data_IF_393604541539
#
_entry.id   IF_393604541539
#
_cell.length_a   1.000
_cell.length_b   1.000
_cell.length_c   1.000
_cell.angle_alpha   90.00
_cell.angle_beta   90.00
_cell.angle_gamma   90.00
#
_symmetry.space_group_name_H-M   'P 1'
#
loop_
_entity.id
_entity.type
_entity.pdbx_description
1 polymer ?
#
# COMPACT_ATOMS: atom_id res chain seq x y z
N UNK A 1 3.71 48.72 -49.92
CA UNK A 1 4.48 47.31 -49.88
C UNK A 1 5.61 47.73 -50.37
N UNK A 2 7.19 47.76 -49.80
CA UNK A 2 7.74 47.38 -50.21
C UNK A 2 8.54 46.37 -50.75
N UNK A 3 9.53 46.73 -51.25
CA UNK A 3 10.92 45.45 -51.62
C UNK A 3 11.26 44.36 -50.66
N UNK A 4 11.46 45.37 -49.74
CA UNK A 4 11.78 44.61 -48.51
C UNK A 4 10.91 43.87 -47.49
N UNK A 5 9.99 44.02 -47.85
CA UNK A 5 8.44 43.41 -47.09
C UNK A 5 8.16 42.12 -47.92
N UNK A 6 8.37 42.37 -49.21
CA UNK A 6 8.30 40.90 -50.27
C UNK A 6 9.38 39.79 -49.73
N UNK A 7 10.56 40.43 -49.55
CA UNK A 7 11.80 39.79 -49.08
C UNK A 7 11.58 39.03 -47.84
N UNK A 8 10.62 39.64 -46.70
CA UNK A 8 11.00 39.10 -45.63
C UNK A 8 9.61 38.31 -45.11
N UNK A 9 8.68 37.85 -45.80
CA UNK A 9 7.47 37.51 -46.09
C UNK A 9 8.24 36.21 -46.86
N UNK A 10 8.84 35.84 -48.19
CA UNK A 10 9.20 34.62 -48.78
C UNK A 10 10.45 33.85 -47.89
N UNK A 11 11.16 35.08 -46.77
CA UNK A 11 11.91 34.12 -45.74
C UNK A 11 11.19 33.31 -44.98
N UNK A 12 9.93 34.21 -44.20
CA UNK A 12 9.32 33.41 -43.28
C UNK A 12 8.41 32.75 -43.95
N UNK A 13 7.90 32.00 -44.82
CA UNK A 13 7.50 30.92 -45.55
C UNK A 13 8.61 29.55 -45.61
N UNK A 14 9.97 30.17 -46.43
CA UNK A 14 10.63 29.35 -46.41
C UNK A 14 11.30 28.49 -45.30
N UNK A 15 10.82 29.18 -44.13
CA UNK A 15 11.38 28.55 -42.37
C UNK A 15 9.92 27.63 -42.94
N UNK A 16 8.86 28.29 -42.92
CA UNK A 16 7.79 27.28 -42.14
C UNK A 16 7.48 25.88 -43.43
N UNK A 17 7.92 26.32 -44.52
CA UNK A 17 7.92 25.11 -44.79
C UNK A 17 8.93 23.89 -44.83
N UNK A 18 10.33 24.59 -44.42
CA UNK A 18 11.65 23.33 -43.50
C UNK A 18 11.14 23.00 -42.44
N UNK A 19 10.04 23.68 -41.30
CA UNK A 19 9.93 23.02 -40.11
C UNK A 19 8.91 21.95 -40.60
N UNK A 20 7.95 22.49 -41.50
CA UNK A 20 6.88 21.44 -41.77
C UNK A 20 7.73 19.98 -42.80
N UNK A 21 8.21 20.15 -43.20
CA UNK A 21 9.45 19.06 -43.60
C UNK A 21 10.04 18.17 -42.64
N UNK A 22 10.81 18.82 -42.02
CA UNK A 22 11.11 17.81 -40.44
C UNK A 22 10.26 17.14 -39.90
N UNK A 23 8.97 18.15 -39.35
CA UNK A 23 8.21 17.50 -38.44
C UNK A 23 7.95 15.67 -39.36
N UNK A 24 7.08 16.36 -40.97
CA UNK A 24 6.58 15.05 -41.86
C UNK A 24 7.70 14.08 -41.58
N UNK A 25 9.10 14.14 -41.53
CA UNK A 25 10.67 13.81 -42.07
C UNK A 25 10.34 12.63 -40.53
N UNK A 26 10.18 13.30 -39.54
CA UNK A 26 10.15 12.42 -37.99
C UNK A 26 9.40 11.70 -38.00
N UNK A 27 7.95 11.73 -38.29
CA UNK A 27 6.71 10.89 -38.47
C UNK A 27 7.16 9.41 -38.82
N UNK A 28 7.96 9.54 -40.26
CA UNK A 28 7.75 8.62 -41.17
C UNK A 28 9.37 7.91 -40.45
N UNK A 29 10.16 8.34 -39.76
CA UNK A 29 11.22 7.47 -39.03
C UNK A 29 10.99 6.45 -38.21
N UNK A 30 10.00 6.81 -36.90
CA UNK A 30 9.40 6.27 -36.07
C UNK A 30 7.99 4.93 -36.60
N UNK A 31 7.37 4.86 -37.66
CA UNK A 31 7.04 3.36 -38.88
C UNK A 31 8.27 2.53 -38.90
N UNK A 32 9.44 2.40 -38.81
CA UNK A 32 10.10 1.65 -39.17
C UNK A 32 10.77 1.19 -38.11
N UNK A 33 10.85 1.61 -37.26
CA UNK A 33 11.20 0.72 -35.79
C UNK A 33 10.14 0.36 -35.02
N UNK A 34 8.49 0.59 -35.28
CA UNK A 34 7.53 0.01 -34.67
C UNK A 34 7.09 -1.25 -35.52
N UNK A 35 7.64 -1.60 -37.22
CA UNK A 35 7.27 -2.55 -37.69
C UNK A 35 8.18 -3.99 -38.05
N UNK A 36 9.62 -3.51 -36.83
CA UNK A 36 10.41 -4.69 -36.78
C UNK A 36 10.09 -6.04 -35.51
N UNK A 37 9.28 -5.29 -34.42
CA UNK A 37 9.33 -6.01 -33.20
C UNK A 37 8.04 -7.13 -33.11
N UNK A 38 7.17 -7.02 -34.08
CA UNK A 38 6.08 -8.00 -33.96
C UNK A 38 6.08 -9.14 -34.31
N UNK A 39 6.98 -9.77 -35.08
CA UNK A 39 7.39 -11.22 -35.80
C UNK A 39 8.25 -12.09 -34.81
N UNK A 40 8.40 -11.98 -34.14
CA UNK A 40 9.33 -13.15 -33.33
C UNK A 40 9.04 -13.95 -31.73
N UNK A 41 7.78 -13.26 -31.15
CA UNK A 41 6.87 -14.00 -30.15
C UNK A 41 6.01 -15.15 -29.86
N UNK A 42 6.29 -16.29 -30.28
CA UNK A 42 5.10 -17.32 -29.84
C UNK A 42 4.60 -16.91 -28.42
N UNK A 43 3.42 -16.96 -27.97
CA UNK A 43 2.77 -17.07 -26.85
C UNK A 43 2.06 -18.53 -26.72
N UNK A 44 2.17 -18.71 -25.39
CA UNK A 44 1.77 -20.19 -24.94
C UNK A 44 0.31 -19.73 -24.42
N UNK A 45 -0.55 -20.62 -23.69
CA UNK A 45 -1.90 -20.64 -23.13
C UNK A 45 -2.00 -19.90 -21.77
N UNK A 46 -0.74 -19.11 -21.07
CA UNK A 46 -1.03 -18.52 -20.31
C UNK A 46 -0.41 -17.16 -20.88
N UNK A 47 -0.24 -16.46 -21.69
CA UNK A 47 0.05 -15.42 -21.76
C UNK A 47 1.53 -14.78 -21.97
N UNK A 48 2.20 -15.62 -21.39
CA UNK A 48 3.65 -15.19 -20.96
C UNK A 48 4.77 -15.28 -22.50
N UNK A 49 5.35 -14.34 -22.73
CA UNK A 49 5.96 -14.16 -23.86
C UNK A 49 7.52 -15.49 -23.66
N UNK A 50 7.86 -16.12 -24.66
CA UNK A 50 8.35 -17.15 -24.75
C UNK A 50 9.58 -16.36 -25.71
N UNK A 51 10.84 -16.37 -25.29
CA UNK A 51 11.90 -15.87 -26.42
C UNK A 51 12.38 -17.20 -26.98
N UNK A 52 13.11 -17.42 -27.43
CA UNK A 52 13.23 -18.95 -28.70
C UNK A 52 14.79 -18.72 -27.82
N UNK A 53 15.14 -20.17 -27.19
CA UNK A 53 16.68 -20.56 -26.64
C UNK A 53 17.42 -20.01 -27.55
N UNK A 54 17.52 -19.96 -28.88
CA UNK A 54 18.51 -19.41 -29.88
C UNK A 54 18.46 -17.57 -29.84
N UNK A 55 17.21 -17.17 -29.53
CA UNK A 55 17.48 -15.66 -29.79
C UNK A 55 17.73 -15.05 -28.39
N UNK A 56 18.21 -15.37 -27.38
CA UNK A 56 18.68 -14.91 -26.23
C UNK A 56 20.08 -14.48 -26.38
N UNK A 57 19.96 -13.23 -26.31
CA UNK A 57 21.42 -12.65 -26.27
C UNK A 57 22.05 -13.04 -25.34
N UNK A 58 23.80 -14.39 -25.22
CA UNK A 58 23.60 -14.00 -24.41
C UNK A 58 25.02 -12.94 -24.18
N UNK A 59 25.42 -12.39 -23.00
CA UNK A 59 26.80 -11.39 -23.64
C UNK A 59 27.91 -12.43 -23.49
N UNK A 60 28.47 -12.77 -24.81
CA UNK A 60 29.54 -13.35 -25.33
C UNK A 60 30.55 -12.62 -24.55
N UNK A 61 31.47 -12.42 -24.06
CA UNK A 61 32.43 -11.64 -23.70
C UNK A 61 33.82 -12.25 -24.92
N UNK A 62 33.80 -11.22 -25.43
CA UNK A 62 35.11 -10.81 -26.39
C UNK A 62 35.37 -9.15 -26.95
N UNK A 63 36.52 -9.03 -26.14
CA UNK A 63 37.98 -8.14 -26.32
C UNK A 63 37.74 -6.56 -27.14
N UNK A 64 37.83 -6.11 -26.19
CA UNK A 64 38.99 -4.92 -26.75
C UNK A 64 39.03 -3.52 -26.63
N UNK A 65 39.25 -2.28 -26.11
CA UNK A 65 38.63 -1.35 -26.68
C UNK A 65 39.76 -0.78 -25.41
N UNK A 66 41.12 -0.79 -25.44
CA UNK A 66 41.99 0.01 -24.51
C UNK A 66 42.31 0.72 -23.85
N UNK A 67 41.30 0.13 -22.25
CA UNK A 67 41.54 0.90 -21.39
C UNK A 67 42.47 0.42 -20.22
N UNK A 68 43.29 1.36 -20.02
CA UNK A 68 44.70 1.51 -19.08
C UNK A 68 44.55 0.43 -17.99
N UNK A 69 45.21 -1.09 -17.95
CA UNK A 69 45.06 -2.21 -16.76
C UNK A 69 45.80 -1.24 -15.59
N UNK A 70 46.22 -0.46 -15.92
CA UNK A 70 47.38 0.04 -14.63
C UNK A 70 46.43 1.10 -13.33
N UNK A 71 45.66 1.50 -14.07
CA UNK A 71 44.64 2.26 -12.98
C UNK A 71 43.64 0.98 -11.93
N UNK A 72 42.90 0.24 -12.58
CA UNK A 72 42.01 -0.86 -11.85
C UNK A 72 42.83 -1.86 -10.78
N UNK A 73 44.62 -1.87 -11.11
CA UNK A 73 45.11 -2.31 -10.05
C UNK A 73 45.24 -1.92 -9.07
N UNK A 74 45.62 -0.61 -9.52
CA UNK A 74 45.83 0.41 -8.18
C UNK A 74 44.73 0.58 -7.10
N UNK A 75 43.07 1.10 -7.95
CA UNK A 75 41.89 0.94 -7.00
C UNK A 75 41.81 -0.27 -6.19
N UNK A 76 42.22 -1.94 -6.52
CA UNK A 76 41.99 -2.55 -6.20
C UNK A 76 42.92 -3.20 -4.38
N UNK A 77 43.80 -2.20 -4.74
CA UNK A 77 45.23 -2.22 -3.74
C UNK A 77 44.62 -1.13 -2.86
N UNK A 78 44.55 -0.11 -3.34
CA UNK A 78 44.20 0.77 -2.17
C UNK A 78 42.85 0.46 -1.67
N UNK A 79 42.07 -0.48 -2.28
CA UNK A 79 40.46 -0.57 -1.71
C UNK A 79 41.11 -1.83 -0.48
N UNK A 80 41.85 -2.87 -0.67
CA UNK A 80 42.47 -3.75 -0.11
C UNK A 80 43.34 -3.50 1.32
N UNK A 81 43.85 -2.32 1.10
CA UNK A 81 44.78 -1.50 2.14
C UNK A 81 44.13 -0.67 3.10
N UNK A 82 42.61 -0.19 3.00
CA UNK A 82 41.90 0.14 3.41
C UNK A 82 41.16 -0.57 4.36
N UNK A 83 41.05 -1.49 3.74
CA UNK A 83 40.52 -3.19 4.66
C UNK A 83 40.70 -3.51 5.45
N UNK A 84 42.29 -3.50 5.16
CA UNK A 84 43.40 -3.89 6.59
C UNK A 84 43.77 -2.86 7.60
N UNK A 85 43.54 -1.44 7.17
CA UNK A 85 43.37 -0.50 8.27
C UNK A 85 42.17 -0.09 8.77
N UNK A 86 41.20 -0.36 8.27
CA UNK A 86 39.88 -0.60 9.65
C UNK A 86 39.91 -1.61 10.46
N UNK A 87 40.50 -2.54 9.72
CA UNK A 87 40.71 -3.73 11.21
C UNK A 87 42.04 -3.63 11.86
N UNK A 88 42.47 -2.92 11.75
CA UNK A 88 43.51 -2.46 13.15
C UNK A 88 43.45 -1.62 13.76
N UNK A 89 41.92 -1.31 13.96
CA UNK A 89 41.91 -1.02 15.28
C UNK A 89 41.04 -1.89 16.20
N UNK A 90 42.44 -1.60 17.37
CA UNK A 90 41.90 -2.30 18.85
C UNK A 90 40.73 -2.38 19.45
N UNK A 91 40.24 -3.75 19.48
CA UNK A 91 39.34 -4.67 20.28
C UNK A 91 39.54 -4.17 21.39
N UNK A 92 38.55 -3.56 22.27
CA UNK A 92 38.97 -3.56 23.48
C UNK A 92 38.60 -4.86 24.38
N UNK A 93 39.82 -5.03 25.12
CA UNK A 93 39.97 -6.75 25.53
C UNK A 93 39.04 -6.33 26.57
N UNK A 94 37.61 -7.42 26.72
CA UNK A 94 36.82 -7.54 28.00
C UNK A 94 37.76 -8.72 28.91
N UNK A 95 37.83 -8.47 30.30
CA UNK A 95 38.44 -9.17 30.86
C UNK A 95 37.25 -10.19 31.59
N UNK A 96 37.58 -11.77 31.17
CA UNK A 96 36.20 -12.32 31.71
C UNK A 96 36.44 -12.91 33.25
N UNK A 97 36.44 -12.12 34.18
CA UNK A 97 36.95 -12.57 35.39
C UNK A 97 36.31 -11.39 36.49
N UNK A 98 35.15 -10.51 36.03
CA UNK A 98 34.49 -10.29 37.46
C UNK A 98 32.70 -9.67 36.86
N UNK A 99 31.89 -10.54 37.12
CA UNK A 99 30.55 -10.21 37.22
C UNK A 99 29.67 -11.49 37.50
N UNK A 100 29.61 -12.01 38.75
CA UNK A 100 28.05 -12.88 39.11
C UNK A 100 26.80 -11.67 39.14
N UNK A 101 25.87 -11.70 38.15
CA UNK A 101 25.27 -11.25 38.57
C UNK A 101 23.96 -12.08 39.95
N UNK A 102 23.77 -11.53 41.10
CA UNK A 102 23.13 -11.94 41.75
C UNK A 102 21.64 -12.30 41.90
N UNK A 103 20.87 -13.27 41.46
CA UNK A 103 19.26 -13.31 41.62
C UNK A 103 18.85 -12.94 41.80
N UNK A 104 18.38 -11.56 42.79
CA UNK A 104 17.16 -11.19 43.46
C UNK A 104 15.91 -11.31 42.58
N UNK A 105 15.16 -12.20 43.06
CA UNK A 105 13.49 -12.27 43.04
C UNK A 105 12.71 -11.50 43.88
N UNK A 106 12.59 -10.71 43.17
CA UNK A 106 11.40 -9.73 43.59
C UNK A 106 10.34 -9.81 42.94
N UNK A 107 9.24 -10.37 43.92
CA UNK A 107 7.68 -11.26 43.92
C UNK A 107 7.03 -9.36 44.01
N UNK A 108 7.30 -9.60 42.47
CA UNK A 108 5.43 -8.16 42.54
C UNK A 108 4.60 -9.00 43.00
N UNK A 109 4.22 -8.39 44.03
CA UNK A 109 2.06 -8.99 44.46
C UNK A 109 1.61 -7.76 43.64
N UNK A 110 0.70 -8.42 42.86
CA UNK A 110 -0.36 -7.63 42.69
C UNK A 110 -1.90 -7.91 43.31
N UNK A 111 -1.97 -6.99 44.17
CA UNK A 111 -3.11 -7.17 44.63
C UNK A 111 -4.23 -6.53 43.61
N UNK A 112 -5.34 -7.58 43.76
CA UNK A 112 -6.81 -7.33 43.01
C UNK A 112 -7.32 -6.56 43.67
N UNK A 113 -7.30 -5.15 43.74
CA UNK A 113 -8.61 -4.48 44.05
C UNK A 113 -9.33 -4.00 43.21
N UNK A 114 -10.52 -4.55 43.34
CA UNK A 114 -11.63 -4.46 42.33
C UNK A 114 -12.83 -4.34 43.51
N UNK A 115 -13.52 -2.80 43.02
CA UNK A 115 -14.53 -1.57 43.48
C UNK A 115 -15.24 -2.02 42.35
N UNK A 116 -16.39 -2.73 42.10
CA UNK A 116 -17.48 -1.93 41.38
C UNK A 116 -18.36 -1.00 41.27
N UNK A 117 -18.81 -0.25 39.84
CA UNK A 117 -20.16 -0.51 40.55
C UNK A 117 -21.29 0.24 38.91
N UNK A 118 -21.43 -0.44 38.43
CA UNK A 118 -23.43 0.04 37.63
C UNK A 118 -23.62 -0.85 37.03
N UNK A 119 -24.62 -2.12 37.22
CA UNK A 119 -26.05 -2.47 37.43
C UNK A 119 -26.73 -2.07 36.17
N UNK A 120 -27.25 -3.54 35.85
CA UNK A 120 -28.38 -3.45 34.69
C UNK A 120 -29.14 -4.68 34.49
N UNK A 121 -29.82 -4.58 35.20
CA UNK A 121 -30.58 -5.79 35.39
C UNK A 121 -32.15 -6.07 34.29
N UNK A 122 -32.33 -7.14 33.35
CA UNK A 122 -33.78 -7.02 32.74
C UNK A 122 -33.45 -8.99 32.05
N UNK A 123 -33.38 -9.56 32.42
CA UNK A 123 -35.10 -10.34 32.66
C UNK A 123 -35.65 -10.68 31.19
N UNK A 124 -35.54 -11.92 30.88
CA UNK A 124 -36.42 -12.16 30.17
C UNK A 124 -37.30 -13.06 30.68
N UNK A 125 -38.72 -12.82 31.12
CA UNK A 125 -39.51 -13.24 30.91
C UNK A 125 -41.05 -12.60 30.42
N UNK A 126 -41.56 -13.38 29.22
CA UNK A 126 -42.78 -12.74 28.56
C UNK A 126 -42.73 -14.31 27.75
N UNK A 127 -43.71 -15.03 27.47
CA UNK A 127 -44.93 -14.57 27.69
C UNK A 127 -45.60 -16.13 27.89
N UNK A 128 -46.40 -16.45 28.97
CA UNK A 128 -47.42 -17.58 29.20
C UNK A 128 -48.67 -16.99 28.93
N UNK A 129 -49.67 -17.47 28.29
CA UNK A 129 -51.04 -17.84 28.49
C UNK A 129 -51.45 -18.09 27.07
N UNK A 130 -52.15 -19.18 27.00
CA UNK A 130 -53.47 -20.02 27.61
C UNK A 130 -54.16 -21.24 27.54
N UNK A 131 -55.14 -21.69 28.06
CA UNK A 131 -55.94 -22.75 27.71
C UNK A 131 -55.52 -23.59 26.62
N UNK A 132 -56.43 -25.30 27.44
CA UNK A 132 -57.12 -26.18 27.91
C UNK A 132 -57.41 -27.18 27.58
N UNK A 133 -57.23 -28.33 28.18
CA UNK A 133 -58.24 -29.47 28.08
C UNK A 133 -59.01 -29.52 27.69
N UNK A 134 -59.76 -31.14 27.43
CA UNK A 134 -59.53 -32.19 28.58
C UNK A 134 -59.20 -33.56 27.92
N UNK A 135 -59.02 -34.31 29.50
CA UNK A 135 -59.37 -35.71 29.43
C UNK A 135 -60.78 -36.64 29.06
N UNK A 136 -61.03 -37.59 28.89
CA UNK A 136 -61.87 -38.33 29.11
C UNK A 136 -61.98 -39.70 29.29
N UNK A 137 -62.57 -40.25 30.19
CA UNK A 137 -62.67 -41.37 31.38
C UNK A 137 -62.73 -42.50 30.64
N UNK A 138 -62.53 -43.36 31.22
CA UNK A 138 -62.96 -44.72 31.65
C UNK A 138 -63.99 -45.72 31.05
N UNK A 139 -63.03 -46.89 30.81
CA UNK A 139 -63.94 -48.33 31.09
C UNK A 139 -63.30 -49.37 31.45
N UNK A 140 -63.55 -49.90 32.73
CA UNK A 140 -62.79 -51.06 33.10
C UNK A 140 -63.36 -52.49 32.64
N UNK A 141 -63.07 -53.69 32.34
CA UNK A 141 -62.83 -55.36 32.59
C UNK A 141 -61.99 -55.95 33.11
N UNK A 142 -61.67 -56.42 34.01
CA UNK A 142 -61.16 -58.03 34.39
C UNK A 142 -61.18 -58.76 33.28
N UNK A 143 -59.74 -59.59 33.81
CA UNK A 143 -59.94 -61.15 33.73
C UNK A 143 -58.56 -61.72 33.28
N UNK A 144 -58.38 -62.78 34.68
CA UNK A 144 -57.36 -63.30 35.04
C UNK A 144 -56.17 -64.11 33.75
N UNK A 145 -54.83 -64.22 33.84
CA UNK A 145 -54.37 -65.45 33.79
C UNK A 145 -53.52 -65.97 32.16
N UNK A 146 -52.80 -65.83 31.30
CA UNK A 146 -51.93 -67.19 30.55
C UNK A 146 -50.66 -66.18 30.22
N UNK A 147 -49.65 -67.52 30.57
CA UNK A 147 -48.31 -67.59 30.62
C UNK A 147 -47.86 -67.20 29.11
N UNK A 148 -47.43 -66.34 28.72
CA UNK A 148 -46.02 -66.26 27.49
C UNK A 148 -45.45 -65.42 27.76
N UNK A 149 -43.87 -65.69 27.99
CA UNK A 149 -42.77 -64.45 28.31
C UNK A 149 -42.47 -63.78 27.31
N UNK A 150 -43.25 -62.73 27.06
CA UNK A 150 -42.74 -61.19 25.89
C UNK A 150 -41.56 -60.25 26.99
N UNK A 151 -40.66 -60.36 26.39
CA UNK A 151 -38.94 -59.83 26.24
C UNK A 151 -39.20 -58.95 27.46
N UNK A 152 -38.89 -58.63 28.65
CA UNK A 152 -38.96 -58.14 29.60
C UNK A 152 -38.33 -56.34 29.13
N UNK A 153 -37.21 -56.88 28.22
CA UNK A 153 -36.32 -55.87 27.21
C UNK A 153 -37.04 -55.28 26.26
N UNK A 154 -37.79 -55.89 25.94
CA UNK A 154 -38.91 -55.09 24.93
C UNK A 154 -39.95 -53.84 25.41
N UNK A 155 -40.39 -54.50 26.58
CA UNK A 155 -41.39 -53.50 27.34
C UNK A 155 -40.25 -52.01 27.68
N UNK A 156 -39.17 -52.06 28.47
CA UNK A 156 -38.06 -51.13 28.89
C UNK A 156 -37.44 -50.41 27.35
N UNK A 157 -37.51 -51.21 26.05
CA UNK A 157 -37.29 -50.16 24.91
C UNK A 157 -38.31 -49.33 24.46
N UNK A 158 -39.60 -50.09 24.90
CA UNK A 158 -40.56 -49.31 24.35
C UNK A 158 -40.85 -48.01 25.10
N UNK A 159 -41.19 -48.23 26.81
CA UNK A 159 -41.07 -47.22 27.17
C UNK A 159 -39.65 -46.10 27.19
N UNK A 160 -38.43 -46.50 26.99
CA UNK A 160 -37.19 -45.44 26.46
C UNK A 160 -37.62 -44.84 25.12
N UNK A 161 -38.41 -44.78 24.20
CA UNK A 161 -38.74 -44.55 22.98
C UNK A 161 -39.54 -43.76 23.52
N UNK A 162 -40.52 -44.01 24.52
CA UNK A 162 -42.05 -43.64 24.88
C UNK A 162 -41.92 -41.79 25.27
N UNK A 163 -40.66 -42.01 26.29
CA UNK A 163 -39.39 -41.03 27.15
C UNK A 163 -38.73 -40.33 26.61
N UNK A 164 -38.50 -40.51 25.33
CA UNK A 164 -37.91 -39.14 24.66
C UNK A 164 -38.58 -38.73 23.97
N UNK A 165 -38.96 -37.57 24.03
CA UNK A 165 -39.73 -36.26 23.13
C UNK A 165 -38.33 -36.06 21.87
N UNK A 166 -39.29 -36.23 20.36
CA UNK A 166 -38.79 -36.15 19.56
C UNK A 166 -37.87 -34.50 19.36
N UNK A 167 -36.80 -34.33 19.70
CA UNK A 167 -36.60 -33.01 19.82
C UNK A 167 -36.38 -32.90 18.13
N UNK A 168 -37.51 -31.97 17.86
CA UNK A 168 -37.38 -31.67 16.56
C UNK A 168 -36.29 -31.17 16.40
N UNK A 169 -35.57 -30.99 15.49
CA UNK A 169 -34.17 -30.29 15.39
C UNK A 169 -34.26 -29.32 14.44
N UNK A 170 -34.33 -28.23 14.84
CA UNK A 170 -34.89 -26.78 14.78
C UNK A 170 -33.35 -26.34 13.78
N UNK A 171 -34.28 -26.07 12.10
CA UNK A 171 -33.28 -25.95 10.91
C UNK A 171 -32.39 -24.69 11.68
N UNK A 172 -30.99 -24.94 11.70
CA UNK A 172 -30.41 -23.96 12.16
C UNK A 172 -29.99 -23.24 10.64
N UNK A 173 -30.37 -21.94 11.21
CA UNK A 173 -30.17 -20.81 9.76
C UNK A 173 -28.46 -21.30 9.26
N UNK A 174 -28.52 -21.71 8.27
CA UNK A 174 -27.73 -21.44 7.55
C UNK A 174 -27.12 -19.77 7.10
N UNK A 175 -25.64 -20.32 8.04
CA UNK A 175 -24.80 -18.47 7.74
C UNK A 175 -24.48 -18.26 6.17
N UNK A 176 -25.48 -17.54 5.49
CA UNK A 176 -24.58 -17.50 4.47
C UNK A 176 -23.90 -16.43 3.85
N UNK A 177 -23.76 -15.33 5.12
CA UNK A 177 -23.25 -14.21 4.83
C UNK A 177 -22.60 -13.63 6.26
N UNK A 178 -20.95 -13.59 5.97
CA UNK A 178 -20.19 -13.00 7.48
C UNK A 178 -21.39 -11.85 7.91
N UNK A 179 -21.02 -11.43 9.54
CA UNK A 179 -22.35 -10.37 9.84
C UNK A 179 -21.76 -9.12 10.04
N UNK A 180 -22.71 -7.94 9.26
CA UNK A 180 -22.15 -6.93 8.48
C UNK A 180 -21.56 -5.98 9.71
N UNK A 181 -21.56 -6.27 11.11
CA UNK A 181 -20.66 -5.20 11.96
C UNK A 181 -19.21 -6.05 11.89
N UNK A 182 -19.17 -7.36 11.76
CA UNK A 182 -17.86 -7.87 11.88
C UNK A 182 -16.92 -7.35 10.87
N UNK A 183 -17.76 -7.09 9.37
CA UNK A 183 -17.41 -6.60 8.36
C UNK A 183 -16.79 -5.34 8.64
N UNK A 184 -17.07 -4.21 9.20
CA UNK A 184 -17.28 -3.19 9.56
C UNK A 184 -16.13 -3.13 9.83
N UNK A 185 -15.90 -3.84 11.23
CA UNK A 185 -14.81 -4.07 12.07
C UNK A 185 -13.38 -4.31 11.71
N UNK A 186 -13.47 -5.55 10.50
CA UNK A 186 -12.28 -5.90 10.00
C UNK A 186 -11.75 -4.71 8.84
N UNK A 187 -12.03 -4.29 8.69
CA UNK A 187 -12.11 -2.84 7.15
C UNK A 187 -12.06 -1.72 7.91
N UNK A 188 -12.12 -1.24 8.74
CA UNK A 188 -11.81 -0.59 9.82
C UNK A 188 -10.27 -0.43 10.38
N UNK A 189 -9.81 -2.04 10.62
CA UNK A 189 -8.41 -2.24 10.90
C UNK A 189 -7.93 -2.29 10.10
N UNK A 190 -7.87 -2.81 9.24
CA UNK A 190 -7.30 -2.54 8.16
C UNK A 190 -7.00 -1.56 6.82
N UNK A 191 -7.59 -0.41 6.94
CA UNK A 191 -7.43 0.79 6.87
C UNK A 191 -6.80 1.45 7.65
N UNK A 192 -6.84 0.92 9.18
CA UNK A 192 -5.88 1.70 10.55
C UNK A 192 -4.55 1.03 10.31
N UNK A 193 -4.24 -0.05 9.74
CA UNK A 193 -3.08 -0.87 9.77
C UNK A 193 -2.18 -0.19 8.19
N UNK A 194 -3.41 0.12 7.22
CA UNK A 194 -2.15 0.91 6.11
C UNK A 194 -1.62 1.88 5.97
N UNK A 195 -2.68 2.77 6.95
CA UNK A 195 -2.22 4.25 7.24
C UNK A 195 -1.77 4.53 8.33
N UNK A 196 -0.99 3.25 9.20
CA UNK A 196 -0.50 3.76 10.49
C UNK A 196 0.71 4.69 10.52
N UNK A 197 1.72 4.45 8.84
CA UNK A 197 2.46 5.95 9.04
C UNK A 197 2.05 7.22 9.06
N UNK A 198 0.95 7.47 8.23
CA UNK A 198 0.66 8.67 8.38
C UNK A 198 -0.36 8.91 9.54
N UNK A 199 -0.90 8.28 10.57
CA UNK A 199 -1.77 8.46 11.81
C UNK A 199 -0.78 8.50 12.61
N UNK A 200 0.96 7.74 12.65
CA UNK A 200 1.67 7.94 13.52
C UNK A 200 2.86 9.01 13.14
N UNK A 201 2.47 9.58 11.96
CA UNK A 201 3.35 10.50 11.84
C UNK A 201 3.93 11.68 12.58
N UNK A 202 5.31 11.87 13.14
CA UNK A 202 6.21 13.38 13.95
C UNK A 202 6.45 13.99 12.86
N UNK A 203 7.07 13.62 11.64
CA UNK A 203 7.67 14.28 10.81
C UNK A 203 7.33 14.23 9.17
N UNK A 204 7.60 14.75 8.59
CA UNK A 204 7.25 14.59 7.12
C UNK A 204 8.33 15.31 6.06
N UNK A 205 9.17 14.71 5.03
CA UNK A 205 10.33 15.23 4.08
C UNK A 205 8.57 15.59 3.39
N UNK A 206 9.32 17.03 3.02
CA UNK A 206 8.14 17.37 1.85
C UNK A 206 8.89 17.85 0.67
N UNK A 207 8.33 17.24 -0.64
CA UNK A 207 8.71 17.91 -1.66
C UNK A 207 7.43 19.01 -2.51
N UNK A 208 8.05 20.03 -2.58
CA UNK A 208 6.26 20.99 -3.65
C UNK A 208 7.01 21.18 -5.23
N UNK A 209 6.23 20.92 -5.91
CA UNK A 209 5.79 21.24 -7.50
C UNK A 209 5.11 22.45 -8.04
N UNK A 210 5.66 23.35 -7.93
CA UNK A 210 4.98 24.75 -8.65
C UNK A 210 5.06 24.87 -10.50
N UNK A 211 4.22 25.11 -11.06
CA UNK A 211 4.00 25.33 -12.35
C UNK A 211 5.73 26.46 -12.71
N UNK A 212 5.86 26.39 -13.74
CA UNK A 212 7.02 26.86 -13.92
C UNK A 212 7.19 28.48 -14.43
N UNK A 213 5.93 28.93 -14.67
CA UNK A 213 5.34 30.06 -14.82
C UNK A 213 4.10 30.42 -13.90
N UNK A 214 4.76 31.48 -13.05
CA UNK A 214 3.68 31.57 -11.54
C UNK A 214 2.73 32.57 -12.19
N UNK A 215 1.96 32.64 -13.38
CA UNK A 215 0.74 33.14 -13.53
C UNK A 215 -0.05 31.73 -14.24
N UNK A 216 0.62 30.37 -14.04
CA UNK A 216 -0.07 29.44 -14.25
C UNK A 216 -0.90 28.28 -13.23
N UNK A 217 -1.62 27.83 -13.32
CA UNK A 217 -2.05 26.66 -12.41
C UNK A 217 -2.43 25.42 -12.80
N UNK A 218 -2.50 24.82 -12.21
CA UNK A 218 -2.76 23.40 -12.36
C UNK A 218 -4.10 23.20 -12.14
N UNK A 219 -4.87 22.52 -13.21
CA UNK A 219 -6.55 22.16 -13.36
C UNK A 219 -6.40 20.88 -12.63
N UNK A 220 -7.82 20.62 -11.61
CA UNK A 220 -8.11 19.07 -11.18
C UNK A 220 -8.51 18.21 -11.58
N UNK A 221 -8.74 18.82 -12.95
CA UNK A 221 -8.71 17.29 -14.01
C UNK A 221 -7.52 17.24 -14.57
N UNK A 222 -6.39 17.45 -15.15
CA UNK A 222 -5.38 17.48 -14.87
C UNK A 222 -4.33 16.35 -13.59
N UNK A 223 -5.23 16.81 -12.61
CA UNK A 223 -4.63 16.26 -11.22
C UNK A 223 -5.47 15.04 -11.17
N UNK A 224 -6.40 15.15 -11.09
CA UNK A 224 -7.12 13.59 -11.37
C UNK A 224 -6.65 12.60 -12.69
N UNK A 225 -6.03 13.03 -13.72
CA UNK A 225 -5.70 12.29 -14.90
C UNK A 225 -4.08 11.63 -13.78
N UNK A 226 -3.42 12.76 -13.56
CA UNK A 226 -2.01 11.81 -13.08
C UNK A 226 -1.98 11.00 -11.78
N UNK A 227 -3.20 11.35 -11.05
CA UNK A 227 -3.39 10.58 -10.08
C UNK A 227 -3.87 9.02 -10.32
N UNK A 228 -4.87 8.89 -11.20
CA UNK A 228 -4.61 7.69 -11.61
C UNK A 228 -3.87 7.24 -12.57
N UNK A 229 -2.84 7.74 -13.59
CA UNK A 229 -1.72 7.25 -14.16
C UNK A 229 -0.85 6.74 -13.07
N UNK A 230 -0.73 7.35 -12.34
CA UNK A 230 0.53 7.12 -11.26
C UNK A 230 0.27 6.47 -10.30
N UNK A 231 -1.00 5.78 -10.28
CA UNK A 231 -1.74 4.88 -8.78
C UNK A 231 -1.59 5.39 -7.76
N UNK A 232 -2.24 6.80 -7.34
CA UNK A 232 -2.80 7.37 -6.07
C UNK A 232 -3.97 7.00 -5.58
N UNK A 233 -4.15 7.21 -4.92
CA UNK A 233 -5.74 6.52 -4.31
C UNK A 233 -6.21 7.79 -3.29
N UNK A 234 -7.35 8.44 -3.41
CA UNK A 234 -8.00 9.16 -2.42
C UNK A 234 -8.57 8.48 -1.35
N UNK A 235 -7.97 8.50 -0.45
CA UNK A 235 -8.38 8.61 0.76
C UNK A 235 -8.14 9.76 2.13
N UNK A 236 -7.21 9.17 3.20
CA UNK A 236 -7.30 9.53 4.61
C UNK A 236 -7.16 10.46 4.24
N UNK A 237 -7.73 11.58 5.35
CA UNK A 237 -7.71 13.33 5.99
C UNK A 237 -8.08 13.70 4.09
N UNK A 238 -8.69 13.57 3.36
CA UNK A 238 -8.85 14.41 1.90
C UNK A 238 -8.01 14.43 0.94
N UNK A 239 -6.89 13.50 1.51
CA UNK A 239 -5.74 13.32 0.05
C UNK A 239 -5.62 12.43 -0.89
N UNK A 240 -4.13 12.36 -1.53
CA UNK A 240 -4.16 11.41 -2.51
C UNK A 240 -3.15 10.71 -1.94
N UNK A 241 -3.06 9.21 -1.82
CA UNK A 241 -2.22 8.76 -1.22
C UNK A 241 -1.20 7.13 -2.07
N UNK A 242 -0.03 7.49 -2.25
CA UNK A 242 0.55 5.65 -2.93
C UNK A 242 0.68 4.87 -1.74
N UNK A 243 -0.01 3.74 -1.85
CA UNK A 243 0.35 2.69 -1.79
C UNK A 243 1.46 1.60 -2.22
N UNK A 244 2.17 0.71 -1.42
CA UNK A 244 3.38 0.18 -1.99
C UNK A 244 2.31 -0.74 -3.57
N UNK A 245 1.45 -0.98 -3.41
CA UNK A 245 0.66 -1.40 -4.49
C UNK A 245 -0.09 -0.53 -5.14
N UNK A 246 0.03 -0.15 -6.79
CA UNK A 246 -1.34 0.39 -7.69
C UNK A 246 -2.53 0.08 -7.48
N UNK A 247 -3.05 -0.49 -6.99
CA UNK A 247 -4.37 -0.94 -6.79
C UNK A 247 -4.98 -0.48 -5.29
N UNK A 248 -3.68 0.28 -4.63
CA UNK A 248 -3.90 0.69 -3.08
C UNK A 248 -4.38 -0.22 -1.95
N UNK A 249 -3.65 -1.48 -1.97
CA UNK A 249 -2.78 -2.34 -1.33
C UNK A 249 -1.71 -1.97 -0.49
N UNK A 250 -1.48 -2.83 0.55
CA UNK A 250 -0.44 -2.44 1.30
C UNK A 250 -0.01 -1.20 2.13
N UNK A 251 1.20 -1.28 2.36
CA UNK A 251 1.40 0.08 3.14
C UNK A 251 1.60 1.40 2.64
N UNK A 252 0.76 2.78 3.16
CA UNK A 252 0.75 3.48 2.28
C UNK A 252 2.35 4.09 2.25
N UNK A 253 3.13 4.48 1.51
CA UNK A 253 3.99 5.45 1.14
C UNK A 253 4.16 6.72 1.33
N UNK A 254 3.53 7.26 0.38
CA UNK A 254 3.28 8.37 0.90
C UNK A 254 2.05 9.72 0.32
N UNK A 255 1.87 10.62 0.69
CA UNK A 255 0.65 11.15 0.72
C UNK A 255 0.81 12.55 -0.15
N UNK A 256 0.05 13.12 -1.10
CA UNK A 256 0.04 14.14 -1.98
C UNK A 256 -1.21 15.13 -1.78
N UNK A 257 -0.80 16.46 -0.99
CA UNK A 257 -1.87 17.91 -0.90
C UNK A 257 -1.87 18.57 -2.44
N UNK A 258 -2.80 19.70 -2.21
CA UNK A 258 -2.96 20.62 -3.33
C UNK A 258 -2.33 22.05 -2.40
N UNK A 259 -1.88 23.00 -3.31
CA UNK A 259 -1.89 24.42 -2.94
C UNK A 259 -2.51 25.27 -3.40
N UNK A 260 -3.28 26.28 -3.17
CA UNK A 260 -4.33 27.14 -3.39
C UNK A 260 -3.74 28.39 -3.31
N UNK A 261 -4.26 29.68 -2.92
CA UNK A 261 -3.99 30.83 -2.39
C UNK A 261 -4.07 31.10 -0.80
N UNK A 262 -4.59 29.97 0.05
CA UNK A 262 -4.33 30.27 1.23
C UNK A 262 -3.30 29.32 1.67
N UNK A 263 -2.65 28.24 0.63
CA UNK A 263 -1.48 27.59 1.36
C UNK A 263 -2.02 26.28 0.89
N UNK A 264 -1.18 25.25 1.86
CA UNK A 264 -1.52 23.97 1.78
C UNK A 264 -2.85 23.76 1.86
N UNK A 265 -4.02 22.76 1.11
CA UNK A 265 -5.03 22.64 1.12
C UNK A 265 -5.47 20.77 0.91
N UNK A 266 -6.63 20.59 1.37
CA UNK A 266 -6.58 19.27 0.89
C UNK A 266 -7.93 18.86 -0.12
N UNK A 267 -7.71 17.81 -0.92
CA UNK A 267 -8.98 17.60 -2.02
C UNK A 267 -10.27 17.59 -1.72
N UNK A 268 -11.16 18.17 -2.15
CA UNK A 268 -12.69 17.78 -2.19
C UNK A 268 -13.11 17.28 -3.78
N UNK A 269 -13.31 15.66 -4.04
CA UNK A 269 -13.76 15.38 -4.87
C UNK A 269 -14.60 15.96 -5.86
N UNK A 270 -15.73 17.00 -4.96
CA UNK A 270 -16.95 17.05 -5.70
C UNK A 270 -16.59 18.44 -6.86
N UNK A 271 -15.77 19.14 -6.22
CA UNK A 271 -15.21 20.02 -6.82
C UNK A 271 -14.06 20.27 -7.73
N UNK A 272 -13.28 19.47 -7.16
CA UNK A 272 -11.76 18.82 -7.97
C UNK A 272 -11.79 18.98 -9.40
N UNK A 273 -12.68 18.55 -10.21
CA UNK A 273 -12.65 18.73 -11.60
C UNK A 273 -12.76 20.22 -12.51
N UNK A 274 -13.36 21.02 -11.49
CA UNK A 274 -13.67 22.78 -11.43
C UNK A 274 -12.53 23.37 -10.88
N UNK A 275 -11.68 22.65 -9.65
CA UNK A 275 -10.81 23.60 -9.04
C UNK A 275 -9.40 24.02 -9.63
N UNK A 276 -8.78 24.91 -9.12
CA UNK A 276 -7.63 25.12 -9.45
C UNK A 276 -6.70 25.28 -8.65
N UNK A 277 -5.59 24.90 -8.69
CA UNK A 277 -4.18 24.97 -7.44
C UNK A 277 -3.02 25.44 -8.01
N UNK A 278 -2.29 26.40 -7.04
CA UNK A 278 -0.51 26.77 -7.57
C UNK A 278 0.65 25.80 -7.47
N UNK A 279 -0.14 24.90 -6.71
CA UNK A 279 0.88 23.71 -6.54
C UNK A 279 0.63 22.35 -5.69
N UNK A 280 1.22 21.14 -5.66
CA UNK A 280 0.99 20.06 -5.18
C UNK A 280 2.15 20.33 -4.34
N UNK A 281 2.23 19.73 -3.01
CA UNK A 281 2.83 19.18 -2.04
C UNK A 281 2.60 17.82 -2.13
N UNK A 282 3.91 16.38 -2.26
CA UNK A 282 4.50 15.50 -2.40
C UNK A 282 5.27 15.28 -0.53
N UNK A 283 4.53 14.61 -0.03
CA UNK A 283 5.10 13.94 1.79
C UNK A 283 5.11 12.61 1.82
N UNK A 284 6.50 12.44 2.33
CA UNK A 284 6.50 11.04 3.46
C UNK A 284 6.85 11.28 4.88
N UNK A 285 5.82 10.80 5.31
CA UNK A 285 5.37 10.29 7.09
C UNK A 285 6.62 9.74 7.41
N UNK A 286 7.23 10.15 8.65
CA UNK A 286 8.15 9.48 9.73
C UNK A 286 7.83 9.25 10.85
N UNK A 287 8.16 8.08 11.76
CA UNK A 287 8.37 6.76 10.98
C UNK A 287 7.37 5.76 10.17
N UNK A 288 8.41 5.46 9.18
CA UNK A 288 7.58 4.61 8.28
C UNK A 288 8.54 3.50 7.99
N UNK A 289 8.26 2.01 8.02
CA UNK A 289 9.13 0.72 8.57
C UNK A 289 9.67 0.96 7.15
N UNK A 290 9.69 0.90 6.11
CA UNK A 290 10.52 1.31 4.76
C UNK A 290 10.26 2.74 4.09
N UNK A 291 10.92 3.55 5.47
CA UNK A 291 10.90 5.27 4.62
C UNK A 291 11.75 5.19 3.17
N UNK A 292 12.97 4.38 3.06
CA UNK A 292 13.81 4.57 2.04
C UNK A 292 13.29 4.29 0.94
N UNK A 293 12.62 3.24 0.99
CA UNK A 293 11.94 2.81 -0.31
C UNK A 293 10.43 3.89 -0.79
N UNK A 294 9.86 4.31 0.47
CA UNK A 294 8.91 5.43 0.05
C UNK A 294 9.45 6.70 -0.08
N UNK A 295 10.51 7.02 0.20
CA UNK A 295 11.01 8.18 -0.59
C UNK A 295 11.58 8.35 -2.02
N UNK A 296 12.30 6.62 -2.12
CA UNK A 296 12.83 6.32 -3.63
C UNK A 296 11.52 6.64 -4.83
N UNK A 297 10.40 5.86 -4.00
CA UNK A 297 9.19 6.10 -4.83
C UNK A 297 8.19 7.06 -4.92
N UNK A 298 8.60 8.08 -4.10
CA UNK A 298 8.12 9.28 -4.16
C UNK A 298 8.83 9.92 -4.76
N UNK A 299 10.10 10.18 -4.95
CA UNK A 299 11.02 11.16 -5.97
C UNK A 299 10.75 10.61 -7.36
N UNK A 300 10.53 9.37 -7.69
CA UNK A 300 10.21 9.06 -9.12
C UNK A 300 8.53 9.59 -9.58
N UNK A 301 7.98 9.48 -8.64
CA UNK A 301 6.35 10.14 -9.09
C UNK A 301 6.59 11.50 -9.29
N UNK A 302 7.17 12.20 -8.19
CA UNK A 302 7.58 13.48 -8.24
C UNK A 302 8.54 13.91 -9.81
N UNK A 303 9.48 13.28 -10.24
CA UNK A 303 9.89 13.41 -11.31
C UNK A 303 8.64 13.33 -12.60
N UNK A 304 7.58 12.42 -12.55
CA UNK A 304 7.24 12.20 -13.65
C UNK A 304 6.36 13.06 -13.76
N UNK A 305 5.07 13.36 -12.59
CA UNK A 305 4.15 14.42 -12.34
C UNK A 305 4.86 16.15 -12.75
N UNK A 306 6.41 16.17 -12.66
CA UNK A 306 6.84 17.21 -12.76
C UNK A 306 7.04 17.22 -14.17
N UNK A 307 7.63 16.39 -15.17
CA UNK A 307 7.80 16.70 -15.85
C UNK A 307 6.44 16.91 -17.18
N UNK A 308 5.15 16.07 -16.68
CA UNK A 308 4.01 16.46 -17.30
C UNK A 308 3.34 17.42 -16.98
N UNK A 309 3.72 18.30 -15.89
CA UNK A 309 3.21 19.45 -15.44
C UNK A 309 3.89 20.74 -15.73
N UNK A 310 4.65 20.53 -16.46
CA UNK A 310 5.92 21.16 -16.34
C UNK A 310 6.48 22.45 -15.33
N UNK A 311 6.29 21.56 -13.81
CA UNK A 311 6.75 22.34 -13.11
C UNK A 311 8.12 22.28 -11.97
N UNK A 312 8.71 23.21 -11.30
CA UNK A 312 9.54 23.37 -10.34
C UNK A 312 9.71 22.47 -9.52
N UNK A 313 10.83 21.77 -9.18
CA UNK A 313 10.68 20.81 -7.74
C UNK A 313 11.37 22.03 -7.09
N UNK A 314 11.18 21.72 -5.92
CA UNK A 314 11.36 22.26 -4.46
C UNK A 314 11.25 21.58 -3.30
N UNK A 315 12.60 21.80 -2.44
CA UNK A 315 12.37 21.07 -1.20
C UNK A 315 11.58 21.75 -0.01
N UNK A 316 12.04 21.50 1.01
CA UNK A 316 11.37 22.00 2.03
C UNK A 316 11.58 23.70 2.94
N UNK A 317 12.20 24.44 1.90
CA UNK A 317 12.90 25.57 2.12
C UNK A 317 12.44 26.25 0.85
N UNK A 318 11.65 25.53 0.31
CA UNK A 318 11.07 26.38 -1.17
C UNK A 318 12.46 26.51 -2.07
N UNK A 319 13.57 25.86 -2.05
CA UNK A 319 14.56 26.25 -2.89
C UNK A 319 14.90 24.90 -3.79
N UNK A 320 15.15 25.20 -4.94
CA UNK A 320 15.39 24.34 -6.26
C UNK A 320 15.84 23.31 -6.34
N UNK A 321 15.42 22.58 -6.17
CA UNK A 321 15.50 20.89 -5.49
C UNK A 321 17.20 20.60 -6.11
N UNK A 322 18.09 20.56 -5.45
CA UNK A 322 19.41 20.18 -6.44
C UNK A 322 19.62 18.22 -6.43
N UNK A 323 20.68 17.89 -7.56
CA UNK A 323 21.10 16.51 -6.78
C UNK A 323 21.69 15.99 -5.86
N UNK A 324 22.33 17.18 -5.06
CA UNK A 324 23.10 17.47 -3.85
C UNK A 324 22.16 16.56 -3.01
N UNK A 325 20.77 18.04 -2.65
CA UNK A 325 20.11 17.94 -1.99
C UNK A 325 18.78 16.77 -1.78
N UNK A 326 18.77 16.07 -2.80
CA UNK A 326 18.16 14.95 -2.89
C UNK A 326 18.90 13.89 -2.01
N UNK A 327 20.37 13.93 -2.73
CA UNK A 327 20.94 12.59 -1.88
C UNK A 327 21.00 12.95 -0.46
N UNK A 328 21.34 14.13 0.10
CA UNK A 328 20.80 14.35 1.84
C UNK A 328 19.75 14.13 2.27
N UNK A 329 18.31 14.71 1.53
CA UNK A 329 17.14 14.17 1.78
C UNK A 329 17.01 12.39 1.92
N UNK A 330 17.40 11.80 1.17
CA UNK A 330 17.66 10.26 1.22
C UNK A 330 18.40 9.62 2.42
N UNK A 331 19.60 10.59 2.88
CA UNK A 331 20.44 9.85 3.78
C UNK A 331 20.10 10.64 4.47
N UNK A 332 18.75 11.40 5.49
CA UNK A 332 18.58 11.50 6.42
C UNK A 332 17.19 10.53 6.97
N UNK A 333 16.45 10.43 5.63
CA UNK A 333 15.09 9.44 5.45
C UNK A 333 15.77 7.90 6.19
N UNK A 334 17.21 7.60 5.76
CA UNK A 334 17.93 6.63 5.74
C UNK A 334 18.40 6.39 7.42
N UNK A 335 18.63 7.53 8.10
CA UNK A 335 19.14 7.34 9.13
C UNK A 335 17.75 7.73 10.27
N UNK A 336 16.74 8.41 10.02
CA UNK A 336 15.36 8.09 10.58
C UNK A 336 15.38 6.57 10.56
N UNK A 337 15.23 5.96 9.43
CA UNK A 337 14.89 4.91 9.41
C UNK A 337 15.73 3.71 10.04
N UNK A 338 16.90 3.94 10.26
CA UNK A 338 18.07 3.06 11.02
C UNK A 338 17.57 3.69 12.88
N UNK A 339 17.39 4.83 13.24
CA UNK A 339 17.10 4.98 14.56
C UNK A 339 15.86 4.49 15.28
N UNK A 340 14.92 4.01 14.26
CA UNK A 340 13.69 3.76 14.51
C UNK A 340 13.09 2.63 13.97
N UNK A 341 14.28 1.79 13.71
CA UNK A 341 14.02 0.44 13.75
C UNK A 341 14.31 -0.79 15.13
N UNK A 342 13.12 -1.46 15.01
CA UNK A 342 12.95 -2.54 16.20
C UNK A 342 14.35 -3.11 17.13
#
# INVERSE_FOLDING_TARGET
MTTVQYISIIFAIAIMVVGLYMIIRGIKKQKQTRLGAEQALTRDKNGIPIVPRKERQIPEAQQQSDIDHDAEQQELEEANLAFEQANSQVIPQYDAQSAEPEYQHAEQNFDHASENQYSGQHSIEQLLTKDSQPIDENTAAVTAADDCEDDVFSSLASATEKLMPVIETAEEPTFEANSPMLDQHLLAEADHDQNSPLNHAQENVNITLIPANEYETIDGKKILALVKQYGLKYGAMNMFHRYEHKDGSGILWFSMMGINEDGITPFDLNVLPTSRFNGLVLFLSLPHPKAVQGFDSMMSVVNLISNDLNTLILDENNEILTRERRHQLRAQVQQYQAANSP
#
